data_IF_196365527299
#
_entry.id   IF_196365527299
#
_cell.length_a   1.000
_cell.length_b   1.000
_cell.length_c   1.000
_cell.angle_alpha   90.00
_cell.angle_beta   90.00
_cell.angle_gamma   90.00
#
_symmetry.space_group_name_H-M   'P 1'
#
loop_
_entity.id
_entity.type
_entity.pdbx_description
1 polymer ?
#
# COMPACT_ATOMS: atom_id res chain seq x y z
N UNK A 1 -6.06 -10.04 0.19
CA UNK A 1 -5.92 -10.77 1.29
C UNK A 1 -6.44 -9.76 2.51
N UNK A 2 -7.65 -9.86 3.71
CA UNK A 2 -7.05 -9.37 5.02
C UNK A 2 -5.85 -9.11 5.50
N UNK A 3 -5.25 -8.25 5.52
CA UNK A 3 -3.26 -8.38 6.22
C UNK A 3 -3.30 -8.36 7.91
N UNK A 4 -2.69 -9.60 7.76
CA UNK A 4 -2.64 -10.22 9.00
C UNK A 4 -1.55 -9.41 9.78
N UNK A 5 -2.19 -8.86 11.34
CA UNK A 5 -1.22 -7.85 11.52
C UNK A 5 -1.35 -8.85 12.74
N UNK A 6 0.12 -8.49 13.38
CA UNK A 6 0.82 -8.97 14.12
C UNK A 6 0.72 -8.31 15.56
N UNK A 7 -0.14 -8.83 16.61
CA UNK A 7 -0.08 -8.25 18.24
C UNK A 7 1.23 -7.68 18.55
N UNK A 8 1.58 -6.49 19.24
CA UNK A 8 3.02 -6.06 19.62
C UNK A 8 3.34 -6.73 20.42
N UNK A 9 2.70 -7.21 21.43
CA UNK A 9 2.63 -7.83 23.03
C UNK A 9 3.12 -9.44 23.00
N UNK A 10 1.91 -10.33 21.93
CA UNK A 10 2.63 -11.84 21.99
C UNK A 10 2.72 -12.07 20.99
N UNK A 11 2.78 -11.12 19.47
CA UNK A 11 2.72 -11.71 18.17
C UNK A 11 2.10 -12.60 17.87
N UNK A 12 0.95 -12.66 18.00
CA UNK A 12 -0.53 -13.42 17.71
C UNK A 12 -1.03 -12.66 16.27
N UNK A 13 -1.15 -13.86 15.43
CA UNK A 13 -1.92 -12.85 14.38
C UNK A 13 -3.24 -12.55 14.72
N UNK A 14 -3.47 -11.51 14.32
CA UNK A 14 -4.86 -10.68 14.51
C UNK A 14 -5.61 -10.44 13.19
N UNK A 15 -6.57 -10.23 12.71
CA UNK A 15 -7.50 -10.02 11.68
C UNK A 15 -8.08 -8.32 12.11
N UNK A 16 -8.18 -7.56 11.78
CA UNK A 16 -8.67 -5.90 12.32
C UNK A 16 -10.33 -6.01 12.37
N UNK A 17 -11.32 -6.78 11.58
CA UNK A 17 -12.51 -6.58 11.65
C UNK A 17 -13.04 -7.59 12.78
N UNK A 18 -11.99 -8.32 13.49
CA UNK A 18 -12.22 -8.62 14.94
C UNK A 18 -12.32 -7.89 16.13
N UNK A 19 -12.53 -8.77 17.33
CA UNK A 19 -12.79 -7.62 19.01
C UNK A 19 -11.28 -6.84 19.04
N UNK A 20 -11.61 -5.31 19.45
CA UNK A 20 -10.67 -4.67 20.05
C UNK A 20 -9.33 -5.41 21.08
N UNK A 21 -10.20 -6.46 21.51
CA UNK A 21 -8.90 -7.01 22.23
C UNK A 21 -8.12 -8.25 21.24
N UNK A 22 -7.05 -8.57 22.06
CA UNK A 22 -6.16 -9.19 21.36
C UNK A 22 -6.64 -10.90 21.90
N UNK A 23 -7.55 -11.82 21.57
CA UNK A 23 -7.91 -13.08 21.90
C UNK A 23 -6.83 -14.29 22.62
N UNK A 24 -5.15 -13.74 22.22
CA UNK A 24 -4.32 -14.84 23.09
C UNK A 24 -4.00 -14.11 24.35
N UNK A 25 -3.44 -12.78 24.50
CA UNK A 25 -2.88 -11.72 25.26
C UNK A 25 -3.99 -10.50 26.03
N UNK A 26 -5.24 -10.81 25.38
CA UNK A 26 -6.22 -9.37 26.08
C UNK A 26 -5.54 -8.09 25.71
N UNK A 27 -3.95 -7.59 25.40
CA UNK A 27 -4.06 -6.65 24.61
C UNK A 27 -5.19 -5.63 23.87
N UNK A 28 -5.36 -4.15 24.39
CA UNK A 28 -6.17 -3.81 23.60
C UNK A 28 -5.21 -3.22 21.85
N UNK A 29 -5.98 -3.75 21.30
CA UNK A 29 -5.75 -3.25 19.80
C UNK A 29 -6.45 -1.93 18.94
N UNK A 30 -7.10 -1.57 19.13
CA UNK A 30 -8.32 -0.29 18.77
C UNK A 30 -7.35 0.04 18.31
N UNK A 31 -5.97 0.79 19.20
CA UNK A 31 -5.09 1.62 18.36
C UNK A 31 -4.35 1.30 16.87
N UNK A 32 -4.36 0.10 16.66
CA UNK A 32 -3.78 -0.48 15.45
C UNK A 32 -4.99 -0.72 14.23
N UNK A 33 -5.99 -0.84 15.24
CA UNK A 33 -7.39 -1.46 13.93
C UNK A 33 -7.38 0.08 13.23
N UNK A 34 -7.30 1.19 14.15
CA UNK A 34 -7.47 2.86 14.24
C UNK A 34 -6.65 3.53 12.96
N UNK A 35 -5.43 2.58 13.02
CA UNK A 35 -4.29 3.09 12.34
C UNK A 35 -4.29 2.39 10.94
N UNK A 36 -4.71 1.35 11.03
CA UNK A 36 -4.97 0.50 9.59
C UNK A 36 -6.72 0.85 8.91
N UNK A 37 -7.36 1.09 9.79
CA UNK A 37 -9.03 1.58 8.89
C UNK A 37 -8.54 2.94 8.48
N UNK A 38 -7.59 4.15 8.96
CA UNK A 38 -7.01 5.14 8.42
C UNK A 38 -6.23 5.15 7.25
N UNK A 39 -5.12 4.00 7.12
CA UNK A 39 -4.50 3.72 6.20
C UNK A 39 -5.79 3.50 4.83
N UNK A 40 -6.46 2.57 5.26
CA UNK A 40 -7.60 2.20 4.05
C UNK A 40 -7.81 3.10 3.52
N UNK A 41 -8.75 3.78 4.44
CA UNK A 41 -9.38 5.23 4.09
C UNK A 41 -8.58 6.45 3.20
N UNK A 42 -7.80 6.36 3.54
CA UNK A 42 -6.42 7.67 2.31
C UNK A 42 -5.98 7.17 1.38
N UNK A 43 -6.66 5.51 0.84
CA UNK A 43 -6.02 4.51 -0.50
C UNK A 43 -7.44 5.23 -0.94
N UNK A 44 -8.77 4.91 -0.47
CA UNK A 44 -9.89 5.07 -0.94
C UNK A 44 -9.82 6.62 -1.39
N UNK A 45 -9.34 7.46 -0.54
CA UNK A 45 -9.23 8.99 -1.18
C UNK A 45 -8.53 8.90 -2.38
N UNK A 46 -7.71 8.33 -2.50
CA UNK A 46 -6.47 8.32 -3.23
C UNK A 46 -6.93 7.74 -4.98
N UNK A 47 -7.66 6.37 -5.03
CA UNK A 47 -8.32 6.28 -6.28
C UNK A 47 -9.83 7.15 -6.37
N UNK A 48 -10.60 7.48 -5.20
CA UNK A 48 -11.46 9.01 -5.70
C UNK A 48 -10.87 9.92 -6.47
N UNK A 49 -10.01 10.81 -5.64
CA UNK A 49 -8.88 11.56 -6.53
C UNK A 49 -8.36 11.10 -7.92
N UNK A 50 -7.73 10.34 -8.33
CA UNK A 50 -7.42 9.64 -9.29
C UNK A 50 -8.61 9.38 -10.52
N UNK A 51 -9.58 8.77 -10.47
CA UNK A 51 -10.81 8.91 -10.85
C UNK A 51 -11.10 10.29 -11.19
N UNK A 52 -11.28 11.00 -10.20
CA UNK A 52 -11.38 12.64 -10.48
C UNK A 52 -10.81 13.33 -11.42
N UNK A 53 -9.31 12.49 -12.30
CA UNK A 53 -7.94 13.21 -12.82
C UNK A 53 -7.25 14.13 -11.72
N UNK A 54 -6.93 14.30 -10.09
CA UNK A 54 -6.26 14.82 -9.28
C UNK A 54 -5.34 14.32 -9.12
N UNK A 55 -4.34 13.83 -10.03
CA UNK A 55 -3.25 13.35 -9.79
C UNK A 55 -2.34 13.59 -8.80
N UNK A 56 -2.26 15.04 -8.21
CA UNK A 56 -1.64 15.21 -7.33
C UNK A 56 -2.02 14.97 -6.00
N UNK A 57 -3.52 15.07 -5.73
CA UNK A 57 -4.22 15.14 -4.61
C UNK A 57 -4.04 13.51 -4.24
N UNK A 58 -4.48 12.80 -4.93
CA UNK A 58 -3.86 10.95 -5.20
C UNK A 58 -3.00 10.70 -4.83
N UNK A 59 -1.89 11.78 -5.09
CA UNK A 59 -0.34 11.47 -4.75
C UNK A 59 -0.19 11.51 -3.18
N UNK A 60 -0.91 12.46 -2.98
CA UNK A 60 -0.63 12.76 -1.48
C UNK A 60 -1.91 11.67 -0.49
N UNK A 61 -2.66 11.57 -1.19
CA UNK A 61 -3.81 10.20 -0.27
C UNK A 61 -2.79 8.94 0.00
N UNK A 62 -2.03 8.43 -1.04
CA UNK A 62 -1.77 7.71 -1.57
C UNK A 62 0.13 7.48 -0.47
N UNK A 63 0.45 8.74 -0.53
CA UNK A 63 1.65 8.86 0.55
C UNK A 63 0.99 8.34 2.09
N UNK A 64 0.04 9.82 2.60
CA UNK A 64 -0.57 9.05 3.54
C UNK A 64 -1.03 7.76 4.03
N UNK A 65 -1.34 6.88 2.93
CA UNK A 65 -1.78 5.28 3.31
C UNK A 65 -0.42 4.73 3.81
N UNK A 66 0.52 4.77 2.92
CA UNK A 66 2.03 4.19 3.12
C UNK A 66 2.53 4.77 4.15
N UNK A 67 2.53 5.62 4.63
CA UNK A 67 2.85 6.44 6.50
C UNK A 67 2.07 5.95 7.28
N UNK A 68 1.17 5.19 7.26
CA UNK A 68 0.41 5.07 8.09
C UNK A 68 0.23 2.95 7.90
N UNK A 69 0.52 2.83 7.60
CA UNK A 69 0.92 1.20 6.66
C UNK A 69 1.65 0.86 5.61
N UNK A 70 3.14 0.69 5.48
CA UNK A 70 4.00 0.99 4.18
C UNK A 70 4.32 -0.72 4.22
N UNK A 71 3.08 -1.82 4.93
CA UNK A 71 3.36 -3.58 4.85
C UNK A 71 2.18 -4.11 3.50
N UNK A 72 1.66 -2.42 2.66
CA UNK A 72 0.78 -2.63 1.88
C UNK A 72 1.29 -2.78 0.19
N UNK A 73 1.32 -3.75 -0.18
CA UNK A 73 1.64 -3.95 -1.69
C UNK A 73 0.81 -3.18 -2.48
N UNK A 74 -0.47 -3.10 -2.73
CA UNK A 74 -1.65 -2.17 -3.07
C UNK A 74 -1.18 -0.61 -3.32
N UNK A 75 -0.75 -0.61 -2.05
CA UNK A 75 -0.68 0.87 -1.65
C UNK A 75 0.77 1.59 -2.73
N UNK A 76 1.56 0.94 -2.27
CA UNK A 76 2.94 0.49 -3.39
C UNK A 76 2.86 0.25 -4.53
N UNK A 77 1.94 0.06 -4.94
CA UNK A 77 1.57 -0.67 -6.53
C UNK A 77 0.98 0.76 -7.45
N UNK A 78 0.23 0.90 -6.72
CA UNK A 78 -0.58 2.49 -6.60
C UNK A 78 0.25 3.37 -6.96
N UNK A 79 0.91 3.91 -5.63
CA UNK A 79 2.16 5.10 -5.98
C UNK A 79 2.61 4.85 -7.44
N UNK A 80 2.76 3.64 -7.76
CA UNK A 80 4.22 3.73 -8.77
C UNK A 80 2.96 4.18 -10.15
N UNK A 81 2.13 3.82 -9.91
CA UNK A 81 1.18 4.10 -11.43
C UNK A 81 0.82 5.64 -11.09
N UNK A 82 0.60 6.36 -10.11
CA UNK A 82 0.65 8.23 -10.05
C UNK A 82 1.87 8.59 -10.49
N UNK A 83 3.46 7.91 -9.65
CA UNK A 83 4.49 8.90 -10.59
C UNK A 83 4.75 8.48 -11.58
N UNK A 84 4.30 7.46 -12.61
CA UNK A 84 4.34 6.97 -13.86
C UNK A 84 3.47 7.76 -14.71
N UNK A 85 2.88 8.14 -14.40
CA UNK A 85 1.73 9.05 -15.07
C UNK A 85 2.31 10.57 -14.71
N UNK A 86 2.66 11.23 -13.80
CA UNK A 86 3.73 12.18 -13.78
C UNK A 86 4.93 12.79 -14.14
N UNK A 87 5.58 11.22 -15.51
CA UNK A 87 6.25 11.23 -16.07
C UNK A 87 7.57 10.70 -15.15
N UNK A 88 7.40 10.50 -13.67
CA UNK A 88 8.72 10.15 -12.72
C UNK A 88 9.35 8.64 -12.52
N UNK A 89 9.27 8.30 -13.96
CA UNK A 89 9.59 6.69 -14.12
C UNK A 89 10.43 6.31 -12.64
N UNK A 90 11.87 6.68 -12.11
CA UNK A 90 12.57 6.38 -11.05
C UNK A 90 11.67 6.35 -10.13
N UNK A 91 10.87 7.02 -9.81
CA UNK A 91 10.18 6.90 -8.60
C UNK A 91 9.02 5.92 -8.63
N UNK A 92 8.52 5.62 -9.95
CA UNK A 92 7.33 4.58 -10.59
C UNK A 92 8.26 3.07 -10.26
N UNK A 93 9.44 2.97 -10.34
CA UNK A 93 10.30 1.89 -10.72
C UNK A 93 11.03 1.74 -8.61
N UNK A 94 11.07 2.06 -8.22
CA UNK A 94 11.45 2.43 -6.83
C UNK A 94 9.88 1.95 -5.62
N UNK A 95 8.68 2.51 -6.23
CA UNK A 95 7.55 2.05 -5.47
C UNK A 95 6.86 0.64 -6.43
N UNK A 96 6.81 0.45 -7.20
CA UNK A 96 6.65 -1.21 -7.75
C UNK A 96 7.75 -2.37 -7.13
N UNK A 97 9.07 -2.04 -6.90
CA UNK A 97 9.85 -2.93 -6.32
C UNK A 97 9.60 -3.11 -5.18
N UNK A 98 8.73 -1.79 -4.21
CA UNK A 98 8.59 -2.01 -3.10
C UNK A 98 7.17 -2.38 -2.70
N UNK A 99 6.42 -2.48 -3.58
CA UNK A 99 4.94 -3.67 -4.19
C UNK A 99 5.62 -5.17 -3.91
N UNK A 100 6.65 -5.14 -5.01
CA UNK A 100 6.81 -6.93 -5.31
C UNK A 100 7.95 -7.42 -4.10
N UNK A 101 8.79 -6.29 -3.41
CA UNK A 101 9.20 -6.61 -1.73
C UNK A 101 8.47 -7.42 -0.75
N UNK A 102 7.50 -6.84 -1.04
CA UNK A 102 5.89 -6.75 -0.09
C UNK A 102 5.41 -8.62 -0.59
N UNK A 103 5.14 -8.35 -2.19
CA UNK A 103 3.83 -9.36 -2.01
C UNK A 103 4.31 -9.50 -3.80
N UNK A 104 5.38 -10.62 -3.74
CA UNK A 104 6.53 -11.10 -5.24
C UNK A 104 5.68 -10.94 -6.34
N UNK A 105 3.98 -11.62 -6.06
CA UNK A 105 3.60 -12.18 -6.64
C UNK A 105 2.32 -10.91 -7.35
N UNK A 106 2.43 -9.57 -6.94
CA UNK A 106 1.74 -8.56 -7.00
C UNK A 106 1.48 -8.35 -8.45
N UNK A 107 -0.12 -8.39 -9.15
CA UNK A 107 -0.07 -8.49 -10.76
C UNK A 107 0.64 -7.11 -11.54
N UNK A 108 -0.01 -6.58 -11.15
CA UNK A 108 0.27 -4.88 -10.85
C UNK A 108 1.39 -4.29 -11.09
N UNK A 109 2.34 -4.44 -10.11
CA UNK A 109 3.84 -4.33 -9.96
C UNK A 109 4.86 -5.04 -10.64
N UNK A 110 4.41 -6.68 -10.91
CA UNK A 110 4.93 -7.34 -11.77
C UNK A 110 5.08 -6.89 -13.22
N UNK A 111 3.90 -6.45 -14.15
CA UNK A 111 3.41 -6.39 -15.18
C UNK A 111 3.94 -4.71 -15.21
N UNK A 112 4.31 -3.81 -14.67
CA UNK A 112 4.40 -2.44 -14.81
C UNK A 112 6.53 -2.42 -15.01
N UNK A 113 7.05 -3.47 -13.54
CA UNK A 113 8.36 -3.49 -13.54
C UNK A 113 9.08 -3.76 -15.15
N UNK A 114 8.79 -4.73 -15.89
CA UNK A 114 8.46 -5.44 -16.94
C UNK A 114 8.46 -4.94 -18.19
N UNK A 115 7.42 -4.02 -18.38
CA UNK A 115 7.35 -2.80 -18.75
C UNK A 115 8.41 -1.49 -19.03
N UNK A 116 8.62 -1.31 -17.81
CA UNK A 116 9.67 -0.45 -17.66
C UNK A 116 10.92 -1.06 -18.65
N UNK A 117 11.38 -2.05 -17.80
CA UNK A 117 12.74 -2.71 -18.23
C UNK A 117 12.51 -3.08 -19.54
N UNK A 118 11.63 -3.08 -20.50
CA UNK A 118 11.51 -3.76 -21.96
C UNK A 118 11.43 -1.96 -22.75
N UNK A 119 11.21 -1.25 -21.79
CA UNK A 119 11.58 0.49 -22.59
C UNK A 119 12.59 0.87 -22.14
N UNK A 120 13.46 0.18 -21.20
CA UNK A 120 15.01 0.89 -21.07
C UNK A 120 15.66 -0.06 -21.54
N UNK A 121 15.59 -1.35 -21.84
CA UNK A 121 16.49 -1.88 -23.14
C UNK A 121 16.54 -2.02 -24.26
N UNK A 122 15.14 -0.93 -25.06
CA UNK A 122 15.45 -0.81 -25.96
C UNK A 122 15.91 0.57 -26.87
N UNK A 123 16.36 1.11 -26.03
CA UNK A 123 17.03 2.70 -26.11
C UNK A 123 18.97 2.45 -26.23
#
# INVERSE_FOLDING_TARGET
MPELIKCPVCRADYRTSATSSCRRCGADLAPLIEIHDRSIWHYQQAIAAFKSSQIFAAQQQIDFAIALNSRSADFHAFAGQLWALQGKFDRALAAWRSAIAIDADHPIAQTAQQMMYSAWTDS
#
